data_IF_105879364387
#
_entry.id   IF_105879364387
#
_cell.length_a   1.000
_cell.length_b   1.000
_cell.length_c   1.000
_cell.angle_alpha   90.00
_cell.angle_beta   90.00
_cell.angle_gamma   90.00
#
_symmetry.space_group_name_H-M   'P 1'
#
loop_
_entity.id
_entity.type
_entity.pdbx_description
1 polymer ?
#
# COMPACT_ATOMS: atom_id res chain seq x y z
N UNK A 1 0.02 21.12 -1.46
CA UNK A 1 1.02 20.19 -0.81
C UNK A 1 -0.14 18.72 -0.51
N UNK A 2 0.25 17.51 -0.86
CA UNK A 2 0.05 16.97 -0.19
C UNK A 2 0.97 16.25 1.19
N UNK A 3 0.27 16.08 2.31
CA UNK A 3 0.10 15.70 3.62
C UNK A 3 0.39 14.19 3.87
N UNK A 4 1.32 13.89 4.88
CA UNK A 4 1.50 12.23 5.50
C UNK A 4 -0.36 12.04 6.03
N UNK A 5 -0.85 13.22 6.55
CA UNK A 5 -2.03 13.28 7.39
C UNK A 5 -3.20 12.97 6.48
N UNK A 6 -3.60 13.83 4.95
CA UNK A 6 -4.45 13.42 4.03
C UNK A 6 -3.80 11.96 3.55
N UNK A 7 -2.78 11.18 3.74
CA UNK A 7 -2.84 9.73 3.19
C UNK A 7 -2.95 8.61 4.17
N UNK A 8 -3.16 8.83 5.33
CA UNK A 8 -3.46 8.13 6.16
C UNK A 8 -4.62 8.32 6.17
N UNK A 9 -5.89 9.54 5.99
CA UNK A 9 -7.06 9.79 6.15
C UNK A 9 -7.34 9.47 4.83
N UNK A 10 -6.85 8.87 3.96
CA UNK A 10 -7.18 8.37 2.39
C UNK A 10 -7.74 9.46 1.51
N UNK A 11 -7.46 11.21 1.91
CA UNK A 11 -7.56 11.99 1.02
C UNK A 11 -6.72 11.87 -0.20
N UNK A 12 -5.40 11.80 0.18
CA UNK A 12 -4.35 11.82 -1.41
C UNK A 12 -4.26 10.77 -0.63
N UNK A 13 -4.25 9.57 -1.01
CA UNK A 13 -3.25 8.23 -1.23
C UNK A 13 -2.28 8.23 -2.28
N UNK A 14 -1.03 7.88 -1.88
CA UNK A 14 -0.06 7.79 -2.82
C UNK A 14 -0.51 6.65 -3.64
N UNK A 15 -0.20 6.96 -5.19
CA UNK A 15 -0.71 6.15 -6.02
C UNK A 15 0.27 5.84 -6.96
N UNK A 16 0.15 4.57 -7.39
CA UNK A 16 1.37 3.27 -7.78
C UNK A 16 1.53 4.14 -9.40
N UNK A 17 2.55 4.23 -9.97
CA UNK A 17 2.60 4.35 -11.51
C UNK A 17 1.80 3.60 -12.34
N UNK A 18 0.66 3.59 -13.31
CA UNK A 18 0.19 3.07 -13.94
C UNK A 18 -1.45 2.63 -13.26
N UNK A 19 -1.37 3.07 -12.38
CA UNK A 19 -2.69 3.42 -11.36
C UNK A 19 -3.99 4.25 -12.02
N UNK A 20 -5.09 3.67 -12.76
CA UNK A 20 -6.55 4.21 -13.00
C UNK A 20 -6.50 5.44 -11.26
N UNK A 21 -6.35 6.55 -11.58
CA UNK A 21 -6.74 7.75 -10.85
C UNK A 21 -8.14 7.56 -9.87
N UNK A 22 -9.24 6.49 -10.56
CA UNK A 22 -10.12 6.42 -9.60
C UNK A 22 -10.00 4.75 -8.98
N UNK A 23 -9.40 4.08 -9.62
CA UNK A 23 -8.75 2.99 -8.50
C UNK A 23 -10.39 1.71 -9.23
N UNK A 24 -10.49 0.81 -8.58
CA UNK A 24 -11.66 -0.45 -9.07
C UNK A 24 -12.02 -1.21 -7.72
N UNK A 25 -13.22 -1.33 -7.67
CA UNK A 25 -14.08 -1.94 -6.85
C UNK A 25 -13.25 -3.53 -6.37
N UNK A 26 -13.19 -4.11 -5.11
CA UNK A 26 -13.20 -5.40 -4.61
C UNK A 26 -13.95 -6.60 -5.82
N UNK A 27 -14.81 -6.22 -6.05
CA UNK A 27 -15.41 -7.14 -7.11
C UNK A 27 -14.85 -7.20 -8.41
N UNK A 28 -14.23 -5.98 -8.55
CA UNK A 28 -13.46 -6.05 -9.93
C UNK A 28 -12.20 -6.18 -10.49
N UNK A 29 -11.54 -6.95 -9.24
CA UNK A 29 -10.06 -6.90 -9.42
C UNK A 29 -10.07 -8.30 -9.87
N UNK A 30 -9.48 -8.58 -10.39
CA UNK A 30 -9.02 -9.98 -10.74
C UNK A 30 -7.61 -10.85 -9.93
N UNK A 31 -7.06 -11.67 -9.67
CA UNK A 31 -6.32 -12.38 -8.65
C UNK A 31 -4.84 -12.21 -8.81
N UNK A 32 -4.42 -11.44 -9.23
CA UNK A 32 -3.17 -10.90 -9.48
C UNK A 32 -3.21 -8.57 -9.34
N UNK A 33 -3.92 -8.44 -9.07
CA UNK A 33 -4.45 -6.97 -8.79
C UNK A 33 -3.92 -6.30 -7.10
N UNK A 34 -3.29 -5.47 -7.36
CA UNK A 34 -2.69 -4.68 -6.10
C UNK A 34 -4.12 -4.65 -5.34
N UNK A 35 -4.58 -4.46 -4.05
CA UNK A 35 -5.65 -4.65 -3.55
C UNK A 35 -5.29 -2.97 -1.98
N UNK A 36 -3.89 -1.97 -2.48
CA UNK A 36 -4.09 -1.15 -1.67
C UNK A 36 -5.67 -0.27 -1.80
N UNK A 37 -5.99 0.34 -0.52
CA UNK A 37 -6.95 0.84 -0.52
C UNK A 37 -6.63 2.68 -1.14
N UNK A 38 -7.36 3.17 -2.19
CA UNK A 38 -7.67 4.61 -2.85
C UNK A 38 -8.56 5.39 -1.78
N UNK A 39 -9.53 5.10 -1.70
CA UNK A 39 -10.42 5.77 -1.02
C UNK A 39 -11.89 5.25 -1.25
N UNK A 40 -13.28 5.50 -0.51
CA UNK A 40 -14.55 4.99 -0.03
C UNK A 40 -13.96 4.08 1.06
N UNK A 41 -15.43 3.63 1.83
CA UNK A 41 -15.80 2.99 2.52
C UNK A 41 -16.15 1.96 2.65
N UNK A 42 -15.97 0.56 3.26
CA UNK A 42 -17.06 -0.70 2.91
C UNK A 42 -16.66 -1.34 1.91
N UNK A 43 -17.72 -1.47 1.07
CA UNK A 43 -18.05 -2.02 0.03
C UNK A 43 -17.80 -1.12 -1.37
N UNK A 44 -17.92 0.06 -0.98
CA UNK A 44 -17.62 1.09 -2.05
C UNK A 44 -16.09 1.48 -2.14
N UNK A 45 -14.96 0.75 -1.09
CA UNK A 45 -13.15 1.11 -1.42
C UNK A 45 -12.88 0.70 -2.75
N UNK A 46 -12.08 1.83 -3.30
CA UNK A 46 -11.68 1.53 -4.18
C UNK A 46 -10.03 1.14 -4.08
N UNK A 47 -9.62 0.50 -5.17
CA UNK A 47 -8.10 -0.24 -4.72
C UNK A 47 -7.17 0.01 -6.14
N UNK A 48 -6.19 -0.04 -5.70
CA UNK A 48 -5.00 0.33 -6.66
C UNK A 48 -5.06 -0.71 -8.09
N UNK A 49 -5.54 -1.75 -8.06
CA UNK A 49 -5.67 -2.28 -8.89
C UNK A 49 -4.66 -2.52 -10.25
N UNK A 50 -3.15 -1.79 -9.75
CA UNK A 50 -2.12 -2.28 -10.83
C UNK A 50 -1.49 -3.90 -10.97
N UNK A 51 -1.43 -4.48 -11.65
CA UNK A 51 -1.31 -5.63 -11.74
C UNK A 51 -0.35 -6.10 -10.89
N UNK A 52 -0.04 -7.29 -10.40
CA UNK A 52 1.16 -7.56 -9.65
C UNK A 52 1.87 -9.15 -10.13
N UNK A 53 2.77 -8.87 -10.54
CA UNK A 53 3.48 -10.05 -10.85
C UNK A 53 2.94 -11.33 -9.80
N UNK A 54 2.91 -12.96 -10.63
CA UNK A 54 2.72 -14.08 -10.10
C UNK A 54 3.80 -14.43 -9.32
N UNK A 55 5.12 -13.98 -9.15
CA UNK A 55 6.05 -14.17 -8.45
C UNK A 55 5.94 -13.35 -6.96
N UNK A 56 5.82 -12.09 -7.39
CA UNK A 56 5.78 -10.48 -5.86
C UNK A 56 4.08 -10.90 -5.41
N UNK A 57 3.29 -11.75 -6.14
CA UNK A 57 1.65 -11.86 -5.40
C UNK A 57 2.27 -12.75 -3.99
N UNK A 58 1.65 -12.38 -3.59
CA UNK A 58 2.05 -12.88 -2.03
C UNK A 58 1.23 -12.86 -0.70
N UNK A 59 -0.11 -13.07 -1.15
CA UNK A 59 -1.38 -13.38 0.03
C UNK A 59 -0.75 -13.98 1.07
N UNK A 60 -0.80 -13.28 2.11
CA UNK A 60 -0.90 -13.93 3.53
C UNK A 60 0.56 -13.32 4.09
N UNK A 61 1.33 -12.96 3.44
CA UNK A 61 2.61 -11.96 3.91
C UNK A 61 2.05 -10.09 3.99
N UNK A 62 2.66 -9.69 4.59
CA UNK A 62 2.45 -8.35 5.25
C UNK A 62 2.60 -7.36 3.81
N UNK A 63 1.99 -6.94 3.18
CA UNK A 63 1.92 -6.20 2.11
C UNK A 63 2.40 -6.89 0.34
N UNK A 64 1.89 -8.29 0.56
CA UNK A 64 1.85 -9.39 -0.26
C UNK A 64 0.73 -9.46 -1.38
N UNK A 65 -0.25 -8.88 -1.33
CA UNK A 65 -1.28 -8.50 -2.07
C UNK A 65 -1.17 -6.86 -2.41
N UNK A 66 -0.08 -6.07 -2.51
CA UNK A 66 0.23 -4.67 -2.61
C UNK A 66 1.48 -5.16 -4.06
N UNK A 67 1.28 -4.23 -5.05
CA UNK A 67 2.00 -3.98 -6.24
C UNK A 67 3.19 -3.00 -5.25
N UNK A 68 4.65 -2.94 -6.01
CA UNK A 68 6.21 -2.72 -5.29
C UNK A 68 5.71 -1.54 -4.32
N UNK A 69 5.09 -0.65 -5.11
CA UNK A 69 5.43 0.77 -4.90
C UNK A 69 3.94 0.84 -3.61
N UNK A 70 3.05 0.15 -3.28
CA UNK A 70 2.55 0.25 -2.15
C UNK A 70 2.82 -0.70 -0.96
N UNK A 71 3.54 -1.18 -1.33
CA UNK A 71 4.20 -2.41 -0.41
C UNK A 71 5.39 -2.02 0.31
N UNK A 72 6.08 -0.78 -0.69
CA UNK A 72 7.42 -0.11 0.00
C UNK A 72 6.57 0.85 1.35
N UNK A 73 5.10 1.53 0.73
CA UNK A 73 4.73 2.35 1.75
C UNK A 73 4.21 1.77 3.13
N UNK A 74 3.49 0.85 3.06
CA UNK A 74 3.21 -0.74 4.60
C UNK A 74 4.41 -0.88 4.80
N UNK A 75 5.41 -1.45 4.04
CA UNK A 75 6.52 -1.74 5.09
C UNK A 75 6.99 -1.25 5.97
N UNK A 76 7.29 -0.15 5.21
CA UNK A 76 7.79 1.50 5.80
C UNK A 76 9.27 1.54 5.59
N UNK A 77 10.42 2.32 5.79
CA UNK A 77 11.47 2.65 5.46
C UNK A 77 11.99 1.92 6.00
N UNK A 78 13.67 1.61 5.86
CA UNK A 78 15.10 0.78 6.38
C UNK A 78 14.72 -0.74 5.79
N UNK A 79 15.79 -1.04 6.02
CA UNK A 79 16.31 -2.72 6.06
C UNK A 79 15.34 -3.50 6.52
N UNK A 80 14.98 -4.88 7.27
CA UNK A 80 14.15 -6.04 7.71
C UNK A 80 14.89 -5.91 9.09
N UNK A 81 16.16 -5.51 9.47
CA UNK A 81 17.30 -5.33 10.62
C UNK A 81 16.72 -3.93 11.11
N UNK A 82 16.82 -3.20 10.58
CA UNK A 82 16.70 -1.52 11.06
C UNK A 82 15.15 -1.92 11.64
N UNK A 83 14.23 -2.02 10.61
CA UNK A 83 12.66 -2.48 11.14
C UNK A 83 12.70 -3.44 12.35
N UNK A 84 13.36 -4.55 13.01
CA UNK A 84 13.06 -5.04 14.01
C UNK A 84 14.13 -4.67 14.91
N UNK A 85 14.97 -3.62 14.70
CA UNK A 85 15.66 -2.86 15.88
C UNK A 85 14.98 -2.73 16.61
N UNK A 86 15.42 -2.63 18.18
CA UNK A 86 14.24 -1.75 19.21
C UNK A 86 14.21 -0.33 19.16
N UNK A 87 13.51 0.14 19.50
CA UNK A 87 13.33 1.65 19.57
C UNK A 87 13.94 2.39 20.66
N UNK A 88 14.71 1.15 21.23
CA UNK A 88 15.37 2.31 22.62
C UNK A 88 16.27 2.85 21.80
N UNK A 89 16.96 3.21 20.74
CA UNK A 89 18.06 4.07 20.00
C UNK A 89 17.71 5.29 19.45
N UNK A 90 15.94 5.59 19.54
CA UNK A 90 15.06 6.66 18.92
C UNK A 90 15.26 8.08 19.67
N UNK A 91 15.52 7.97 20.85
CA UNK A 91 15.83 9.06 21.99
C UNK A 91 17.09 9.91 22.07
N UNK A 92 17.81 9.89 21.15
CA UNK A 92 19.42 9.79 21.41
C UNK A 92 19.49 11.52 20.30
N UNK A 93 18.30 12.03 19.38
CA UNK A 93 18.94 12.92 17.89
C UNK A 93 17.99 14.57 18.65
#
# INVERSE_FOLDING_TARGET
>A
MRTAAMIIAGIAPPQAPGCNSIGRRLADLTSHQCHFPLRGEGAETRFCAVEVSPADWRPGASGGQYCTFHRCIVVGRGTPAERQAPRVLERLG
#
